data_IF_819399099831
#
_entry.id   IF_819399099831
#
_cell.length_a   1.000
_cell.length_b   1.000
_cell.length_c   1.000
_cell.angle_alpha   90.00
_cell.angle_beta   90.00
_cell.angle_gamma   90.00
#
_symmetry.space_group_name_H-M   'P 1'
#
loop_
_entity.id
_entity.type
_entity.pdbx_description
1 polymer ?
#
# COMPACT_ATOMS: atom_id res chain seq x y z
N UNK A 1 -3.68 -16.11 -8.35
CA UNK A 1 -2.59 -16.42 -8.37
C UNK A 1 -2.14 -15.70 -9.80
N UNK A 2 -0.76 -15.33 -10.16
CA UNK A 2 -0.57 -14.68 -10.88
C UNK A 2 0.63 -16.02 -11.38
N UNK A 3 0.92 -16.16 -12.95
CA UNK A 3 2.28 -17.33 -13.42
C UNK A 3 2.84 -16.27 -14.48
N UNK A 4 4.23 -16.01 -13.79
CA UNK A 4 5.29 -15.45 -15.16
C UNK A 4 6.45 -16.34 -15.42
N UNK A 5 6.21 -16.06 -16.85
CA UNK A 5 7.51 -17.05 -17.47
C UNK A 5 8.99 -16.15 -16.81
N UNK A 6 10.01 -17.17 -16.71
CA UNK A 6 11.30 -16.73 -16.94
C UNK A 6 11.41 -15.54 -17.35
N UNK A 7 10.92 -15.74 -18.47
CA UNK A 7 11.49 -14.58 -19.83
C UNK A 7 10.73 -13.94 -19.66
N UNK A 8 9.45 -13.23 -19.28
CA UNK A 8 8.72 -12.00 -18.98
C UNK A 8 9.08 -11.75 -17.25
N UNK A 9 9.21 -12.49 -16.72
CA UNK A 9 10.17 -11.96 -14.92
C UNK A 9 11.18 -11.08 -15.23
N UNK A 10 12.03 -11.66 -16.08
CA UNK A 10 13.67 -11.21 -16.79
C UNK A 10 13.20 -9.74 -17.03
N UNK A 11 12.48 -9.41 -18.22
CA UNK A 11 12.17 -8.47 -19.35
C UNK A 11 11.20 -7.51 -18.24
N UNK A 12 10.59 -7.17 -17.50
CA UNK A 12 10.23 -6.39 -16.73
C UNK A 12 10.02 -6.82 -15.19
N UNK A 13 10.94 -6.85 -14.58
CA UNK A 13 11.22 -7.02 -13.53
C UNK A 13 10.79 -6.30 -12.35
N UNK A 14 10.51 -5.08 -12.17
CA UNK A 14 9.90 -4.42 -11.79
C UNK A 14 7.90 -4.13 -11.87
N UNK A 15 7.43 -4.75 -12.33
CA UNK A 15 6.48 -4.94 -12.39
C UNK A 15 5.53 -6.23 -11.80
N UNK A 16 6.67 -7.27 -11.88
CA UNK A 16 6.57 -8.91 -11.72
C UNK A 16 7.16 -8.25 -9.96
N UNK A 17 7.80 -7.97 -9.63
CA UNK A 17 8.31 -7.69 -8.05
C UNK A 17 7.24 -6.71 -7.58
N UNK A 18 6.23 -5.83 -7.88
CA UNK A 18 5.26 -5.18 -7.34
C UNK A 18 4.19 -5.65 -7.38
N UNK A 19 3.74 -6.46 -8.51
CA UNK A 19 2.69 -7.72 -8.58
C UNK A 19 2.91 -8.70 -7.03
N UNK A 20 4.29 -9.01 -6.60
CA UNK A 20 4.73 -9.98 -5.79
C UNK A 20 4.09 -9.35 -4.36
N UNK A 21 4.68 -8.01 -4.21
CA UNK A 21 4.78 -7.30 -3.21
C UNK A 21 3.44 -6.64 -3.14
N UNK A 22 2.72 -6.43 -3.70
CA UNK A 22 1.04 -6.16 -3.79
C UNK A 22 0.27 -7.11 -3.28
N UNK A 23 0.44 -7.99 -3.83
CA UNK A 23 -0.73 -9.29 -3.91
C UNK A 23 -0.12 -10.82 -3.06
N UNK A 24 1.26 -10.43 -2.91
CA UNK A 24 1.46 -12.14 -2.62
C UNK A 24 1.22 -12.96 -3.12
N UNK A 25 1.11 -13.27 -4.49
CA UNK A 25 0.36 -14.50 -5.34
C UNK A 25 0.63 -14.36 -6.74
N UNK A 26 2.49 -14.14 -6.72
CA UNK A 26 2.94 -14.50 -8.01
C UNK A 26 3.66 -15.91 -8.22
N UNK A 27 3.91 -16.32 -9.24
CA UNK A 27 4.98 -17.43 -9.59
C UNK A 27 5.83 -17.52 -10.37
N UNK A 28 7.11 -17.59 -10.47
CA UNK A 28 7.78 -17.26 -11.50
C UNK A 28 7.86 -18.64 -11.88
N UNK A 29 7.82 -19.23 -12.97
CA UNK A 29 7.81 -20.99 -13.75
C UNK A 29 8.85 -20.34 -14.87
N UNK A 30 9.69 -21.92 -14.74
CA UNK A 30 10.60 -21.91 -15.92
C UNK A 30 10.18 -23.11 -16.46
N UNK A 31 10.78 -23.29 -17.65
CA UNK A 31 10.61 -23.92 -18.71
C UNK A 31 10.53 -26.01 -18.49
N UNK A 32 11.43 -26.11 -17.39
CA UNK A 32 11.67 -27.51 -16.89
C UNK A 32 10.16 -27.49 -15.82
N UNK A 33 9.36 -26.54 -15.51
CA UNK A 33 8.23 -26.63 -14.89
C UNK A 33 8.28 -26.05 -13.34
N UNK A 34 9.19 -25.98 -12.83
CA UNK A 34 9.80 -25.25 -11.98
C UNK A 34 8.85 -24.27 -11.16
N UNK A 35 8.38 -23.92 -10.45
CA UNK A 35 7.76 -22.67 -10.09
C UNK A 35 8.74 -22.11 -8.88
N UNK A 36 8.99 -20.78 -8.64
CA UNK A 36 9.74 -20.34 -7.70
C UNK A 36 8.54 -19.30 -7.59
N UNK A 37 8.29 -18.97 -5.97
CA UNK A 37 7.73 -17.31 -5.13
C UNK A 37 8.71 -16.77 -5.25
N UNK A 38 8.08 -15.49 -5.70
CA UNK A 38 8.73 -14.61 -4.78
C UNK A 38 8.66 -14.52 -3.10
N UNK A 39 10.32 -14.42 -2.15
CA UNK A 39 10.18 -14.16 -0.88
C UNK A 39 10.68 -12.76 -1.02
N UNK A 40 9.45 -11.45 -0.53
CA UNK A 40 10.16 -10.24 0.13
C UNK A 40 10.65 -10.16 0.95
N UNK A 41 11.93 -9.95 1.13
CA UNK A 41 12.57 -9.52 2.31
C UNK A 41 11.67 -8.91 3.23
N UNK A 42 10.62 -9.48 3.87
CA UNK A 42 10.54 -8.43 5.20
C UNK A 42 10.99 -7.44 5.86
N UNK A 43 10.86 -6.56 5.59
CA UNK A 43 10.89 -5.08 6.69
C UNK A 43 10.12 -5.31 7.53
N UNK A 44 10.50 -5.80 8.82
CA UNK A 44 9.38 -5.86 10.42
C UNK A 44 9.35 -4.73 10.65
N UNK A 45 9.85 -3.28 10.55
CA UNK A 45 9.55 -1.96 10.52
C UNK A 45 8.53 -1.38 9.68
N UNK A 46 7.36 -0.74 10.64
CA UNK A 46 6.11 0.09 9.57
C UNK A 46 7.24 1.00 9.14
N UNK A 47 6.81 1.92 8.10
CA UNK A 47 7.16 2.87 7.78
C UNK A 47 6.70 4.00 8.30
N UNK A 48 5.79 3.60 9.14
CA UNK A 48 5.32 4.92 10.81
C UNK A 48 5.99 4.27 11.68
N UNK A 49 6.74 3.53 11.63
CA UNK A 49 7.64 3.22 13.18
C UNK A 49 8.45 4.01 13.59
N UNK A 50 8.21 5.52 14.04
CA UNK A 50 9.22 6.23 14.66
C UNK A 50 9.13 6.72 16.37
N UNK A 51 10.55 6.94 16.62
CA UNK A 51 10.36 6.94 17.95
C UNK A 51 9.40 7.90 18.64
N UNK A 52 8.47 8.38 19.49
CA UNK A 52 7.96 8.94 20.25
C UNK A 52 8.46 9.93 20.81
N UNK A 53 7.63 11.38 20.90
CA UNK A 53 8.03 12.30 21.93
C UNK A 53 7.07 12.48 22.80
N UNK A 54 7.77 12.92 23.76
CA UNK A 54 6.72 13.65 25.15
C UNK A 54 6.07 15.03 24.60
N UNK A 55 4.75 15.10 24.59
CA UNK A 55 4.14 15.97 24.15
C UNK A 55 3.29 16.27 25.67
N UNK A 56 3.00 17.50 25.83
CA UNK A 56 1.87 17.90 27.17
C UNK A 56 1.06 18.70 26.23
N UNK A 57 0.12 17.47 25.81
CA UNK A 57 -1.10 17.57 25.46
C UNK A 57 -2.13 16.56 26.24
N UNK A 58 -3.21 16.84 26.25
CA UNK A 58 -4.39 15.70 26.63
C UNK A 58 -5.28 15.22 26.09
N UNK A 59 -5.45 14.28 26.46
CA UNK A 59 -6.27 13.26 25.57
C UNK A 59 -7.43 13.83 25.07
N UNK A 60 -7.94 15.14 25.62
CA UNK A 60 -9.45 16.03 24.87
C UNK A 60 -8.93 16.33 23.70
N UNK A 61 -7.84 17.34 23.83
CA UNK A 61 -7.55 17.97 22.91
C UNK A 61 -7.02 16.76 21.91
N UNK A 62 -6.16 15.46 21.81
CA UNK A 62 -5.97 15.00 20.72
C UNK A 62 -6.83 14.28 20.08
N UNK A 63 -8.35 13.94 20.97
CA UNK A 63 -9.44 13.63 20.45
C UNK A 63 -10.44 14.66 19.51
N UNK A 64 -10.21 15.86 20.27
CA UNK A 64 -10.62 17.09 19.28
C UNK A 64 -10.25 17.17 18.06
N UNK A 65 -8.78 17.16 17.75
CA UNK A 65 -7.73 17.63 17.15
C UNK A 65 -8.15 16.15 15.63
N UNK A 66 -8.31 14.84 16.19
CA UNK A 66 -8.40 13.74 14.93
C UNK A 66 -10.06 13.87 14.46
N UNK A 67 -11.25 14.28 15.44
CA UNK A 67 -12.57 14.56 14.46
C UNK A 67 -12.39 15.53 13.82
N UNK A 68 -11.62 16.64 14.48
CA UNK A 68 -11.77 18.09 13.38
C UNK A 68 -10.82 17.90 11.94
N UNK A 69 -9.79 17.36 12.00
CA UNK A 69 -9.57 16.74 10.36
C UNK A 69 -9.87 15.57 9.53
N UNK A 70 -10.56 14.64 10.45
CA UNK A 70 -11.72 13.62 10.02
C UNK A 70 -12.84 14.59 8.83
N UNK A 71 -13.40 15.06 9.58
CA UNK A 71 -14.41 16.36 9.96
C UNK A 71 -13.97 16.95 8.09
N UNK A 72 -12.87 17.62 8.05
CA UNK A 72 -12.17 18.45 6.82
C UNK A 72 -11.87 17.35 6.48
N UNK A 73 -11.12 16.19 5.95
CA UNK A 73 -10.79 15.09 5.10
C UNK A 73 -12.57 15.06 4.30
N UNK A 74 -13.65 14.43 5.09
CA UNK A 74 -15.06 14.60 4.76
C UNK A 74 -15.95 15.68 3.98
N UNK A 75 -15.96 16.93 4.22
CA UNK A 75 -15.81 18.09 3.84
C UNK A 75 -15.42 18.17 2.29
N UNK A 76 -13.93 18.44 2.65
CA UNK A 76 -13.66 18.13 0.92
C UNK A 76 -13.51 17.06 0.13
N UNK A 77 -13.84 16.04 0.79
CA UNK A 77 -14.44 14.74 -0.78
C UNK A 77 -15.70 15.35 -0.95
N UNK A 78 -16.75 15.64 -0.11
CA UNK A 78 -17.90 16.48 -0.42
C UNK A 78 -18.04 17.19 -1.74
N UNK A 79 -16.83 18.18 -1.37
CA UNK A 79 -16.87 19.07 -2.05
C UNK A 79 -16.11 19.12 -3.40
N UNK A 80 -15.54 17.72 -3.52
CA UNK A 80 -15.18 17.09 -4.79
C UNK A 80 -16.41 16.23 -5.59
N UNK A 81 -17.19 16.09 -4.71
CA UNK A 81 -18.55 15.06 -5.32
C UNK A 81 -19.33 15.81 -6.10
N UNK A 82 -19.57 17.10 -5.84
CA UNK A 82 -20.66 18.00 -6.42
C UNK A 82 -20.30 18.12 -7.89
N UNK A 83 -19.05 18.57 -8.24
CA UNK A 83 -18.59 18.83 -9.70
C UNK A 83 -18.09 17.96 -10.74
N UNK A 84 -18.80 16.43 -10.23
CA UNK A 84 -18.67 15.60 -11.24
C UNK A 84 -19.78 14.92 -11.45
N UNK A 85 -20.82 14.83 -12.37
CA UNK A 85 -21.92 14.46 -13.51
C UNK A 85 -21.82 15.03 -14.20
N UNK A 86 -21.07 15.01 -15.74
CA UNK A 86 -21.61 15.34 -16.95
C UNK A 86 -22.79 14.45 -17.50
N UNK A 87 -23.96 15.19 -17.66
CA UNK A 87 -25.12 14.81 -18.92
C UNK A 87 -24.54 14.46 -19.85
#
# INVERSE_FOLDING_TARGET
MQVYTYSDARQKPLSALGKADASGKVLIQRKDGKAFPPDPERTEKSPLDVPSIEARVTTKELVSLVREERARTTASTRFLKDYGQPS
#
